data_IF_187565005379
#
_entry.id   IF_187565005379
#
_cell.length_a   1.000
_cell.length_b   1.000
_cell.length_c   1.000
_cell.angle_alpha   90.00
_cell.angle_beta   90.00
_cell.angle_gamma   90.00
#
_symmetry.space_group_name_H-M   'P 1'
#
loop_
_entity.id
_entity.type
_entity.pdbx_description
1 polymer ?
#
# COMPACT_ATOMS: atom_id res chain seq x y z
N UNK A 1 1.09 21.66 18.56
CA UNK A 1 0.04 21.18 17.41
C UNK A 1 -0.11 20.74 16.16
N UNK A 2 1.01 19.79 15.75
CA UNK A 2 0.88 19.80 14.82
C UNK A 2 -0.07 18.57 14.34
N UNK A 3 -0.13 17.24 15.37
CA UNK A 3 -0.81 16.32 15.07
C UNK A 3 -2.44 16.47 15.01
N UNK A 4 -2.94 16.98 15.42
CA UNK A 4 -4.22 17.61 14.91
C UNK A 4 -4.37 18.23 13.83
N UNK A 5 -3.99 18.84 13.07
CA UNK A 5 -4.07 19.55 11.52
C UNK A 5 -3.37 18.17 10.64
N UNK A 6 -2.56 17.15 10.98
CA UNK A 6 -2.09 15.99 10.14
C UNK A 6 -3.43 15.30 10.06
N UNK A 7 -4.14 14.97 11.09
CA UNK A 7 -5.27 13.73 10.96
C UNK A 7 -6.44 14.13 10.55
N UNK A 8 -6.61 15.78 10.51
CA UNK A 8 -7.92 16.43 9.61
C UNK A 8 -7.38 16.53 8.40
N UNK A 9 -6.14 16.40 7.97
CA UNK A 9 -5.54 16.86 6.07
C UNK A 9 -5.35 15.29 5.48
N UNK A 10 -5.31 14.32 6.45
CA UNK A 10 -5.51 12.85 5.73
C UNK A 10 -6.60 12.95 6.11
N UNK A 11 -7.68 13.33 7.20
CA UNK A 11 -9.34 13.20 6.49
C UNK A 11 -10.08 13.50 5.32
N UNK A 12 -9.18 15.24 4.81
CA UNK A 12 -9.49 15.75 3.73
C UNK A 12 -9.07 14.79 2.10
N UNK A 13 -8.43 14.51 2.52
CA UNK A 13 -7.27 14.16 1.65
C UNK A 13 -7.89 12.30 0.98
N UNK A 14 -8.19 11.67 2.39
CA UNK A 14 -9.13 10.66 1.62
C UNK A 14 -10.65 10.85 1.25
N UNK A 15 -11.27 11.66 2.14
CA UNK A 15 -12.18 12.10 1.20
C UNK A 15 -12.35 12.75 -0.11
N UNK A 16 -10.81 13.54 -0.52
CA UNK A 16 -10.83 13.91 -1.99
C UNK A 16 -10.99 12.86 -3.09
N UNK A 17 -10.20 11.82 -2.11
CA UNK A 17 -9.81 10.57 -2.94
C UNK A 17 -10.79 9.33 -3.75
N UNK A 18 -12.34 9.83 -2.56
CA UNK A 18 -13.06 8.91 -2.67
C UNK A 18 -14.34 9.44 -3.75
N UNK A 19 -13.88 11.08 -3.67
CA UNK A 19 -15.05 11.74 -4.74
C UNK A 19 -14.42 11.87 -6.18
N UNK A 20 -12.64 11.46 -6.44
CA UNK A 20 -12.40 11.70 -7.98
C UNK A 20 -11.52 9.89 -8.21
N UNK A 21 -12.07 8.76 -7.75
CA UNK A 21 -11.95 7.56 -7.78
C UNK A 21 -11.32 7.57 -8.93
N UNK A 22 -12.26 7.66 -9.98
CA UNK A 22 -11.90 7.77 -11.69
C UNK A 22 -10.91 8.51 -12.05
N UNK A 23 -9.80 9.31 -11.52
CA UNK A 23 -8.81 10.00 -11.36
C UNK A 23 -7.82 9.15 -11.60
N UNK A 24 -7.76 7.57 -10.54
CA UNK A 24 -6.14 7.47 -10.19
C UNK A 24 -6.31 5.77 -10.59
N UNK A 25 -5.28 5.64 -10.71
CA UNK A 25 -4.83 4.08 -11.52
C UNK A 25 -5.46 2.60 -11.03
N UNK A 26 -5.78 3.22 -9.40
CA UNK A 26 -6.40 2.20 -8.44
C UNK A 26 -7.28 1.95 -8.25
N UNK A 27 -8.73 1.07 -8.30
CA UNK A 27 -9.32 1.02 -7.81
C UNK A 27 -10.15 0.03 -7.16
N UNK A 28 -10.47 0.47 -5.84
CA UNK A 28 -11.41 -1.07 -4.93
C UNK A 28 -12.24 -1.90 -5.24
N UNK A 29 -12.84 -2.93 -4.73
CA UNK A 29 -13.20 -4.31 -5.23
C UNK A 29 -12.90 -4.77 -6.60
N UNK A 30 -11.87 -4.88 -7.14
CA UNK A 30 -11.50 -5.34 -8.31
C UNK A 30 -10.09 -5.58 -8.52
N UNK A 31 -9.32 -6.66 -9.23
CA UNK A 31 -7.84 -6.85 -9.40
C UNK A 31 -7.19 -5.49 -10.20
N UNK A 32 -5.90 -5.30 -9.79
CA UNK A 32 -5.14 -4.33 -10.04
C UNK A 32 -4.23 -4.48 -10.26
N UNK A 33 -3.22 -4.31 -11.21
CA UNK A 33 -1.93 -5.00 -11.79
C UNK A 33 -0.70 -4.07 -11.04
N UNK A 34 -0.15 -4.35 -9.97
CA UNK A 34 0.44 -3.66 -9.25
C UNK A 34 2.26 -3.87 -9.00
N UNK A 35 2.77 -2.77 -9.73
CA UNK A 35 4.30 -3.24 -9.78
C UNK A 35 5.04 -3.65 -8.10
N UNK A 36 6.44 -4.54 -8.68
CA UNK A 36 7.09 -4.33 -7.32
C UNK A 36 7.87 -3.16 -6.89
N UNK A 37 8.19 -2.63 -7.95
CA UNK A 37 9.53 -1.26 -7.89
C UNK A 37 9.32 -0.21 -9.33
N UNK A 38 10.00 0.94 -9.03
CA UNK A 38 10.04 2.16 -10.32
C UNK A 38 10.44 1.42 -11.57
N UNK A 39 11.50 0.51 -11.29
CA UNK A 39 12.06 -0.34 -12.47
C UNK A 39 11.12 -1.52 -13.00
N UNK A 40 10.19 -0.66 -14.03
CA UNK A 40 10.03 -1.51 -14.60
C UNK A 40 10.31 -3.19 -15.44
N UNK A 41 11.49 -3.88 -15.46
CA UNK A 41 11.84 -4.85 -15.33
C UNK A 41 11.91 -5.41 -14.27
N UNK A 42 11.29 -5.00 -13.17
CA UNK A 42 10.99 -6.12 -11.82
C UNK A 42 9.77 -6.56 -12.07
N UNK A 43 8.70 -6.01 -13.08
CA UNK A 43 7.59 -6.93 -13.24
C UNK A 43 6.39 -6.06 -12.41
N UNK A 44 5.15 -7.33 -12.48
CA UNK A 44 4.17 -6.70 -11.18
C UNK A 44 3.62 -8.14 -11.03
N UNK A 45 2.12 -7.87 -10.36
CA UNK A 45 1.44 -9.32 -10.24
C UNK A 45 -0.21 -8.45 -9.71
N UNK A 46 -0.77 -9.52 -10.25
CA UNK A 46 -2.46 -8.96 -9.60
C UNK A 46 -2.86 -9.23 -8.20
N UNK A 47 -3.25 -7.92 -7.99
CA UNK A 47 -3.51 -7.63 -6.47
C UNK A 47 -5.30 -7.58 -6.53
N UNK A 48 -5.96 -7.90 -5.65
CA UNK A 48 -7.00 -7.60 -5.48
C UNK A 48 -7.45 -6.58 -4.40
N UNK A 49 -7.75 -5.28 -4.29
CA UNK A 49 -8.11 -4.24 -3.36
C UNK A 49 -9.49 -4.55 -2.85
N UNK A 50 -9.71 -5.29 -2.24
CA UNK A 50 -10.66 -5.05 -1.41
C UNK A 50 -11.93 -4.05 -0.65
N UNK A 51 -10.79 -3.08 -0.11
CA UNK A 51 -11.10 -1.83 0.17
C UNK A 51 -10.74 -0.27 -0.42
N UNK A 52 -11.57 0.55 -0.23
CA UNK A 52 -11.37 1.81 -0.51
C UNK A 52 -9.59 2.06 0.42
N UNK A 53 -9.37 1.95 1.66
CA UNK A 53 -8.31 1.95 2.33
C UNK A 53 -7.00 2.01 1.94
N UNK A 54 -7.40 0.59 1.33
CA UNK A 54 -6.21 -0.03 0.23
C UNK A 54 -5.83 0.43 -0.88
N UNK A 55 -7.04 0.76 -1.58
CA UNK A 55 -7.04 1.74 -2.78
C UNK A 55 -5.82 3.02 -2.44
N UNK A 56 -6.42 3.96 -1.87
CA UNK A 56 -5.57 4.99 -1.34
C UNK A 56 -4.30 4.89 -1.37
N UNK A 57 -3.92 3.69 0.02
CA UNK A 57 -2.99 3.08 -0.24
C UNK A 57 -1.72 3.66 -1.05
N UNK A 58 -2.03 2.22 -2.13
CA UNK A 58 -1.78 2.28 -3.49
C UNK A 58 -1.62 3.08 -4.38
N UNK A 59 -2.58 4.70 -4.31
CA UNK A 59 -2.60 5.48 -5.08
C UNK A 59 -1.29 6.35 -4.33
N UNK A 60 -0.96 6.29 -2.91
CA UNK A 60 -0.20 6.84 -2.52
C UNK A 60 1.39 6.33 -2.44
N UNK A 61 1.43 4.94 -2.61
CA UNK A 61 2.73 3.97 -2.52
C UNK A 61 2.13 3.09 -3.27
N UNK A 62 3.02 3.96 -4.80
CA UNK A 62 2.13 2.61 -6.04
C UNK A 62 2.90 1.04 -6.18
N UNK A 63 3.92 0.34 -5.21
CA UNK A 63 4.60 -0.86 -5.31
C UNK A 63 4.46 -2.06 -4.51
N UNK A 64 3.84 -3.20 -4.78
CA UNK A 64 3.36 -3.98 -3.51
C UNK A 64 5.44 -5.19 -3.00
N UNK A 65 4.92 -5.57 -1.77
CA UNK A 65 6.36 -6.24 -1.79
C UNK A 65 6.57 -7.50 -3.09
N UNK A 66 7.01 -7.56 -3.25
CA UNK A 66 7.66 -8.92 -3.84
C UNK A 66 8.05 -10.28 -2.98
N UNK A 67 8.29 -11.48 -3.59
CA UNK A 67 8.24 -12.45 -2.84
C UNK A 67 9.52 -12.21 -1.65
N UNK A 68 11.00 -11.94 -2.21
CA UNK A 68 11.83 -11.63 -1.56
C UNK A 68 11.80 -10.39 -0.97
N UNK A 69 11.25 -9.24 -0.50
CA UNK A 69 10.77 -8.42 0.18
C UNK A 69 10.44 -9.42 1.13
N UNK A 70 9.22 -9.70 1.24
CA UNK A 70 8.36 -11.13 2.05
C UNK A 70 8.81 -12.05 2.76
N UNK A 71 9.89 -12.85 2.20
CA UNK A 71 11.16 -13.19 3.04
C UNK A 71 11.95 -13.07 3.63
N UNK A 72 11.95 -11.91 3.21
CA UNK A 72 13.30 -11.10 4.29
C UNK A 72 12.73 -10.81 5.53
N UNK A 73 11.43 -10.69 5.70
CA UNK A 73 10.91 -10.43 6.97
C UNK A 73 11.06 -8.92 7.36
N UNK A 74 12.02 -8.51 8.75
CA UNK A 74 12.67 -6.96 8.65
C UNK A 74 13.90 -7.04 7.66
N UNK A 75 14.11 -7.53 7.16
CA UNK A 75 15.73 -7.56 6.49
C UNK A 75 15.36 -6.84 5.29
N UNK A 76 16.59 -7.35 4.35
CA UNK A 76 16.74 -6.52 3.08
C UNK A 76 16.08 -7.55 2.41
N UNK A 77 15.24 -7.12 0.75
CA UNK A 77 15.10 -7.97 0.06
C UNK A 77 16.97 -7.75 -0.98
N UNK A 78 15.88 -8.35 -2.27
CA UNK A 78 16.78 -7.71 -3.28
C UNK A 78 16.44 -6.26 -4.24
N UNK A 79 16.98 -6.16 -5.62
CA UNK A 79 17.13 -4.44 -5.89
C UNK A 79 15.70 -4.26 -6.16
N UNK A 80 14.71 -5.25 -6.45
CA UNK A 80 13.31 -4.82 -6.78
C UNK A 80 12.36 -5.18 -5.98
N UNK A 81 13.02 -5.02 -4.65
CA UNK A 81 11.76 -5.02 -2.99
C UNK A 81 11.55 -3.79 -3.14
N UNK A 82 10.06 -3.61 -2.96
CA UNK A 82 9.44 -2.25 -2.12
C UNK A 82 9.23 -2.90 -0.44
N UNK A 83 9.56 -1.97 0.04
CA UNK A 83 9.30 -2.13 2.05
C UNK A 83 8.29 -1.38 2.24
N UNK A 84 7.28 -0.38 1.77
CA UNK A 84 6.57 0.46 2.46
C UNK A 84 5.17 -0.45 2.83
N UNK A 85 4.50 -1.34 2.11
CA UNK A 85 3.27 -1.72 2.70
C UNK A 85 3.98 -2.96 3.52
N UNK A 86 5.27 -3.83 3.19
CA UNK A 86 5.73 -4.91 3.62
C UNK A 86 6.19 -4.21 5.22
N UNK A 87 6.71 -2.97 5.59
CA UNK A 87 7.12 -2.70 6.92
C UNK A 87 5.77 -2.14 7.91
N UNK A 88 4.86 -1.55 6.75
CA UNK A 88 3.26 -1.72 7.42
C UNK A 88 2.90 -2.02 8.15
N UNK A 89 2.64 -3.71 7.14
CA UNK A 89 2.26 -4.54 7.78
C UNK A 89 3.18 -5.50 9.17
N UNK A 90 4.16 -5.34 8.99
CA UNK A 90 4.75 -5.76 9.76
C UNK A 90 4.65 -5.42 11.22
N UNK A 91 5.08 -4.07 11.25
CA UNK A 91 4.44 -3.18 12.17
C UNK A 91 3.01 -3.34 12.91
N UNK A 92 2.25 -2.98 12.13
CA UNK A 92 1.24 -2.99 12.40
C UNK A 92 0.61 -4.31 13.11
N UNK A 93 1.28 -5.42 12.71
CA UNK A 93 1.24 -7.41 13.06
C UNK A 93 1.52 -6.78 14.74
N UNK A 94 3.06 -6.59 14.81
CA UNK A 94 3.62 -6.21 16.01
C UNK A 94 3.03 -5.83 17.44
N UNK A 95 2.04 -4.57 16.85
CA UNK A 95 1.83 -4.34 17.51
C UNK A 95 0.12 -4.49 18.05
N UNK A 96 -0.91 -4.38 17.06
CA UNK A 96 -2.11 -5.44 17.16
C UNK A 96 -2.54 -6.83 16.59
N UNK A 97 -1.63 -7.38 16.07
CA UNK A 97 -1.74 -8.91 16.20
C UNK A 97 -2.20 -8.89 14.32
N UNK A 98 -2.81 -9.83 14.13
CA UNK A 98 -3.71 -10.46 12.86
C UNK A 98 -4.73 -9.73 12.52
N UNK A 99 -4.66 -8.27 12.26
CA UNK A 99 -5.99 -7.49 11.55
C UNK A 99 -7.63 -8.72 11.43
N UNK A 100 -7.11 -9.95 10.73
CA UNK A 100 -7.92 -11.18 10.60
C UNK A 100 -8.84 -11.70 11.39
N UNK A 101 -8.35 -11.63 12.67
CA UNK A 101 -9.05 -12.75 13.89
C UNK A 101 -9.68 -11.82 14.96
#
# INVERSE_FOLDING_TARGET
AGFFKQVIGSARRYRYYLLHNDQYNYHPNTINTIQYSPNKSCGSSNVYIENKATALLYIYTPYQPNIESLKAGYGEGNSCSAYGNRNFSLIYSAWFGDPRK
#
